data_IF_656607436980
#
_entry.id   IF_656607436980
#
_cell.length_a   1.000
_cell.length_b   1.000
_cell.length_c   1.000
_cell.angle_alpha   90.00
_cell.angle_beta   90.00
_cell.angle_gamma   90.00
#
_symmetry.space_group_name_H-M   'P 1'
#
loop_
_entity.id
_entity.type
_entity.pdbx_description
1 polymer ?
#
# COMPACT_ATOMS: atom_id res chain seq x y z
N UNK A 1 14.38 5.99 -12.99
CA UNK A 1 14.95 5.83 -11.82
C UNK A 1 16.21 5.26 -12.57
N UNK A 2 17.54 4.91 -12.01
CA UNK A 2 18.66 3.75 -12.68
C UNK A 2 18.37 2.66 -11.79
N UNK A 3 18.79 2.03 -12.41
CA UNK A 3 18.89 0.58 -11.37
C UNK A 3 19.73 0.37 -10.33
N UNK A 4 20.74 1.23 -10.58
CA UNK A 4 22.31 1.27 -9.56
C UNK A 4 21.49 2.05 -7.84
N UNK A 5 20.41 2.86 -8.47
CA UNK A 5 19.78 3.69 -6.99
C UNK A 5 18.87 2.91 -6.28
N UNK A 6 18.01 1.78 -6.48
CA UNK A 6 17.74 0.70 -5.89
C UNK A 6 18.83 -0.25 -5.18
N UNK A 7 19.46 -0.41 -6.12
CA UNK A 7 20.87 -0.97 -5.32
C UNK A 7 21.71 -0.63 -4.03
N UNK A 8 21.46 0.68 -4.43
CA UNK A 8 22.42 1.69 -3.52
C UNK A 8 21.52 1.89 -2.57
N UNK A 9 20.12 2.25 -2.37
CA UNK A 9 18.83 2.09 -1.27
C UNK A 9 18.86 0.98 -0.63
N UNK A 10 19.29 -0.82 -1.10
CA UNK A 10 19.32 -1.76 -0.32
C UNK A 10 20.46 -2.07 0.48
N UNK A 11 21.33 -1.45 -0.13
CA UNK A 11 22.52 -1.76 0.40
C UNK A 11 22.95 -0.94 2.08
N UNK A 12 22.29 0.11 1.45
CA UNK A 12 22.77 1.24 3.03
C UNK A 12 21.71 0.92 4.16
N UNK A 13 19.89 0.12 3.61
CA UNK A 13 19.08 0.27 4.43
C UNK A 13 18.38 -0.93 4.76
N UNK A 14 18.48 -2.33 4.29
CA UNK A 14 18.39 -3.65 4.56
C UNK A 14 19.86 -4.65 5.33
N UNK A 15 19.94 -4.15 6.48
CA UNK A 15 20.38 -5.25 7.40
C UNK A 15 20.18 -6.05 7.56
N UNK A 16 20.71 -7.24 7.31
CA UNK A 16 20.81 -8.48 7.50
C UNK A 16 19.91 -9.11 9.13
N UNK A 17 20.74 -7.94 10.55
CA UNK A 17 20.31 -8.22 11.44
C UNK A 17 19.11 -7.89 11.61
N UNK A 18 18.71 -6.50 10.98
CA UNK A 18 17.28 -5.94 10.70
C UNK A 18 15.40 -7.28 10.25
N UNK A 19 16.64 -7.46 9.06
CA UNK A 19 15.77 -8.55 8.81
C UNK A 19 15.02 -9.76 9.34
N UNK A 20 16.46 -10.38 10.46
CA UNK A 20 16.23 -11.22 11.06
C UNK A 20 15.50 -10.97 12.58
N UNK A 21 15.39 -10.03 12.86
CA UNK A 21 14.47 -9.28 14.20
C UNK A 21 13.43 -8.87 13.86
N UNK A 22 13.05 -8.66 12.11
CA UNK A 22 11.77 -7.88 12.10
C UNK A 22 10.83 -9.24 11.88
N UNK A 23 9.69 -8.97 12.15
CA UNK A 23 8.36 -9.83 12.47
C UNK A 23 8.00 -10.39 10.69
N UNK A 24 8.11 -12.03 10.80
CA UNK A 24 7.67 -12.61 9.86
C UNK A 24 6.44 -12.29 9.15
N UNK A 25 5.62 -10.87 9.11
CA UNK A 25 4.72 -10.34 8.21
C UNK A 25 4.79 -10.78 7.20
N UNK A 26 3.85 -11.53 6.62
CA UNK A 26 3.87 -11.80 4.52
C UNK A 26 2.89 -11.00 4.11
N UNK A 27 2.11 -10.67 4.91
CA UNK A 27 0.97 -9.81 4.07
C UNK A 27 0.71 -9.07 4.86
N UNK A 28 0.73 -7.64 4.52
CA UNK A 28 0.48 -6.28 5.21
C UNK A 28 -0.55 -5.14 4.63
N UNK A 29 -1.13 -5.45 5.31
CA UNK A 29 -2.08 -3.56 4.60
C UNK A 29 -1.81 -2.49 5.30
N UNK A 30 -0.88 -1.61 4.88
CA UNK A 30 -0.55 -0.43 5.19
C UNK A 30 -1.58 0.84 5.52
N UNK A 31 -2.11 0.94 6.79
CA UNK A 31 -3.32 1.53 7.31
C UNK A 31 -2.44 3.31 7.52
N UNK A 32 -3.45 4.23 6.67
CA UNK A 32 -3.41 5.97 7.03
C UNK A 32 -4.13 6.41 8.34
N UNK A 33 -4.60 5.74 8.91
CA UNK A 33 -5.45 6.29 9.93
C UNK A 33 -4.86 7.62 10.72
N UNK A 34 -3.53 7.43 11.48
CA UNK A 34 -2.92 8.65 11.85
C UNK A 34 -2.66 9.67 10.11
N UNK A 35 -2.91 9.56 9.11
CA UNK A 35 -2.51 10.51 8.00
C UNK A 35 -3.77 11.41 8.00
N UNK A 36 -3.27 12.71 7.26
CA UNK A 36 -4.64 13.68 7.27
C UNK A 36 -5.88 13.36 6.03
N UNK A 37 -5.16 12.78 5.29
CA UNK A 37 -6.16 12.52 3.91
C UNK A 37 -5.35 11.00 3.36
N UNK A 38 -6.52 10.93 2.66
CA UNK A 38 -6.15 9.40 1.60
C UNK A 38 -6.66 8.28 2.25
N UNK A 39 -7.50 8.38 3.64
CA UNK A 39 -8.05 7.39 4.32
C UNK A 39 -8.80 6.36 3.85
N UNK A 40 -9.00 5.16 4.24
CA UNK A 40 -9.97 4.51 4.41
C UNK A 40 -11.04 4.99 5.23
N UNK A 41 -12.32 5.02 4.70
CA UNK A 41 -13.42 5.48 5.75
C UNK A 41 -13.91 4.47 5.90
N UNK A 42 -14.59 3.47 5.24
CA UNK A 42 -14.69 2.27 6.30
C UNK A 42 -13.55 1.06 6.38
N UNK A 43 -12.43 1.73 6.92
CA UNK A 43 -11.26 0.64 7.08
C UNK A 43 -11.71 -0.84 8.01
N UNK A 44 -11.84 -0.31 9.39
CA UNK A 44 -12.40 -1.41 9.73
C UNK A 44 -13.84 -2.41 9.47
N UNK A 45 -14.44 -2.37 7.95
CA UNK A 45 -15.43 -3.49 7.25
C UNK A 45 -13.70 -3.86 6.70
N UNK A 46 -12.91 -3.14 5.89
CA UNK A 46 -11.88 -4.00 5.18
C UNK A 46 -11.48 -5.03 5.91
N UNK A 47 -10.92 -4.39 6.70
CA UNK A 47 -9.67 -4.88 8.02
C UNK A 47 -10.47 -6.69 8.27
N UNK A 48 -12.01 -6.29 8.69
CA UNK A 48 -12.51 -7.63 9.09
C UNK A 48 -12.48 -8.77 7.73
N UNK A 49 -12.77 -8.40 6.28
CA UNK A 49 -12.68 -9.10 5.47
C UNK A 49 -10.88 -9.60 4.82
N UNK A 50 -9.95 -8.45 5.52
CA UNK A 50 -8.36 -8.80 5.20
C UNK A 50 -7.82 -10.02 6.27
N UNK A 51 -8.71 -10.25 7.69
CA UNK A 51 -8.16 -10.68 8.84
C UNK A 51 -8.17 -12.32 8.36
N UNK A 52 -9.07 -13.11 7.75
CA UNK A 52 -9.10 -14.53 6.97
C UNK A 52 -8.15 -14.35 6.39
N UNK A 53 -7.80 -13.73 5.30
CA UNK A 53 -6.61 -13.91 4.56
C UNK A 53 -5.45 -13.32 5.01
N UNK A 54 -5.15 -13.73 6.64
CA UNK A 54 -3.63 -13.52 7.15
C UNK A 54 -3.10 -11.51 7.44
N UNK A 55 -3.79 -10.77 6.59
CA UNK A 55 -3.24 -9.55 6.45
C UNK A 55 -2.93 -8.82 7.69
N UNK A 56 -2.13 -8.45 8.49
CA UNK A 56 -1.70 -7.45 9.59
C UNK A 56 -1.70 -5.71 8.97
N UNK A 57 -2.41 -5.15 9.57
CA UNK A 57 -2.41 -3.36 9.72
C UNK A 57 -1.44 -3.16 10.67
N UNK A 58 -0.60 -2.30 9.51
CA UNK A 58 0.85 -1.70 9.81
C UNK A 58 0.79 -0.15 9.23
N UNK A 59 1.47 0.63 10.66
CA UNK A 59 1.27 1.99 10.97
C UNK A 59 2.52 1.92 10.80
N UNK A 60 3.27 2.77 9.44
CA UNK A 60 4.55 3.14 9.25
C UNK A 60 5.05 4.10 10.06
N UNK A 61 4.54 5.26 10.24
CA UNK A 61 5.10 6.38 11.18
C UNK A 61 5.71 5.92 12.13
N UNK A 62 5.72 5.30 13.17
CA UNK A 62 5.96 4.47 14.13
C UNK A 62 7.32 3.67 14.08
N UNK A 63 7.73 3.52 12.81
CA UNK A 63 9.05 2.67 12.25
C UNK A 63 9.73 3.57 11.57
N UNK A 64 11.09 3.25 12.54
CA UNK A 64 12.85 3.60 11.36
C UNK A 64 12.48 2.93 9.81
N UNK A 65 13.39 3.52 9.17
CA UNK A 65 13.36 3.30 7.83
C UNK A 65 14.38 1.61 7.48
N UNK A 66 14.67 1.47 8.36
CA UNK A 66 15.20 0.48 8.36
C UNK A 66 14.29 -0.70 8.84
N UNK A 67 13.76 -0.53 10.02
CA UNK A 67 12.63 -1.20 10.47
C UNK A 67 11.50 -1.61 8.93
N UNK A 68 11.45 -0.10 8.01
CA UNK A 68 10.20 -0.59 7.35
C UNK A 68 10.89 -1.04 6.10
N UNK A 69 12.09 -1.40 5.97
CA UNK A 69 12.72 -1.72 4.57
C UNK A 69 13.25 -3.30 4.97
N UNK A 70 13.24 -3.51 6.29
CA UNK A 70 13.05 -5.26 6.64
C UNK A 70 11.77 -5.96 6.68
N UNK A 71 10.99 -4.99 7.07
CA UNK A 71 9.77 -5.38 6.81
C UNK A 71 8.86 -5.77 5.44
N UNK A 72 9.27 -4.61 4.40
CA UNK A 72 8.54 -4.85 2.90
C UNK A 72 9.86 -5.25 2.18
N UNK A 73 11.09 -5.99 2.70
CA UNK A 73 11.87 -7.29 1.82
C UNK A 73 11.10 -8.24 2.45
N UNK A 74 10.62 -8.45 2.82
CA UNK A 74 9.56 -10.21 3.48
C UNK A 74 8.17 -9.90 2.82
N UNK A 75 7.86 -9.31 2.22
CA UNK A 75 6.23 -9.10 1.77
C UNK A 75 6.14 -9.98 0.91
N UNK A 76 4.76 -10.71 1.24
CA UNK A 76 4.44 -11.52 -0.23
C UNK A 76 3.41 -10.88 -1.11
N UNK A 77 2.85 -10.11 -0.05
CA UNK A 77 1.58 -8.68 -0.54
C UNK A 77 1.16 -7.32 -0.11
N UNK A 78 1.40 -6.45 -0.48
CA UNK A 78 1.01 -5.13 -0.03
C UNK A 78 -0.18 -4.51 -0.37
N UNK A 79 -1.26 -4.36 0.43
CA UNK A 79 -2.61 -3.60 0.08
C UNK A 79 -2.07 -2.16 1.13
N UNK A 80 -1.94 -0.92 0.51
CA UNK A 80 -2.00 0.05 0.98
C UNK A 80 -2.72 1.50 -0.28
N UNK A 81 -3.64 2.32 0.53
CA UNK A 81 -3.91 3.66 0.16
C UNK A 81 -2.60 4.38 -0.18
N UNK A 82 -2.96 5.24 -1.77
CA UNK A 82 -1.94 6.01 -2.42
C UNK A 82 -1.11 7.02 -0.69
N UNK A 83 0.44 6.80 -0.99
CA UNK A 83 0.83 7.82 -0.37
C UNK A 83 2.62 7.64 -0.08
N UNK A 84 3.19 8.41 0.24
CA UNK A 84 4.73 8.09 0.52
C UNK A 84 5.41 6.81 1.13
N UNK A 85 4.14 6.40 2.57
CA UNK A 85 4.96 4.80 2.64
C UNK A 85 5.11 3.60 1.75
N UNK A 86 4.89 3.78 0.40
CA UNK A 86 5.39 2.90 -0.55
C UNK A 86 5.95 2.79 -1.32
N UNK A 87 6.84 4.36 -1.11
CA UNK A 87 8.05 4.10 -1.58
C UNK A 87 9.36 3.08 -1.12
N UNK A 88 8.30 2.27 -0.03
CA UNK A 88 9.49 1.13 0.96
C UNK A 88 9.45 -0.25 -0.39
N UNK A 89 8.38 0.17 -1.48
CA UNK A 89 8.26 -0.92 -2.34
C UNK A 89 9.34 -1.47 -2.93
N UNK A 90 10.18 -0.41 -3.09
CA UNK A 90 12.25 -0.74 -3.90
C UNK A 90 12.57 -1.55 -2.92
N UNK A 91 12.31 -1.95 -1.53
CA UNK A 91 12.79 -2.96 -0.78
C UNK A 91 12.18 -4.36 -1.23
N UNK A 92 11.33 -4.78 -1.89
CA UNK A 92 10.62 -5.77 -2.10
C UNK A 92 11.16 -6.84 -2.23
N UNK A 93 10.87 -7.94 -2.67
CA UNK A 93 11.68 -9.06 -3.37
C UNK A 93 10.92 -9.23 -4.90
N UNK A 94 11.22 -9.06 -5.95
CA UNK A 94 10.47 -9.78 -7.15
C UNK A 94 9.28 -10.67 -7.07
N UNK A 95 8.38 -9.95 -7.59
CA UNK A 95 7.07 -10.88 -7.27
C UNK A 95 6.20 -10.42 -6.04
N UNK A 96 6.94 -9.57 -5.30
CA UNK A 96 5.62 -9.25 -4.42
C UNK A 96 4.47 -8.46 -4.74
N UNK A 97 3.37 -8.82 -4.41
CA UNK A 97 2.07 -8.16 -5.28
C UNK A 97 1.72 -6.81 -4.48
N UNK A 98 1.82 -6.04 -5.32
CA UNK A 98 0.88 -5.11 -4.84
C UNK A 98 -0.13 -4.21 -5.01
N UNK A 99 -1.16 -3.86 -4.23
CA UNK A 99 -2.54 -3.93 -4.64
C UNK A 99 -2.85 -2.31 -3.86
N UNK A 100 -2.62 -1.34 -4.63
CA UNK A 100 -2.90 -0.14 -4.49
C UNK A 100 -4.27 0.81 -4.39
N UNK A 101 -4.70 1.59 -3.23
CA UNK A 101 -6.28 2.31 -3.25
C UNK A 101 -5.99 3.47 -3.58
N UNK A 102 -6.53 4.09 -4.73
CA UNK A 102 -7.06 5.42 -4.74
C UNK A 102 -8.38 5.82 -4.71
N UNK A 103 -8.27 7.33 -4.51
CA UNK A 103 -9.46 7.82 -3.82
C UNK A 103 -10.28 7.61 -6.16
N UNK A 104 -11.19 8.18 -6.79
CA UNK A 104 -11.19 8.34 -7.93
C UNK A 104 -11.19 9.61 -8.53
N UNK A 105 -10.68 10.51 -7.75
CA UNK A 105 -10.09 11.97 -8.21
C UNK A 105 -8.86 11.90 -8.01
N UNK A 106 -8.30 11.29 -7.90
CA UNK A 106 -6.70 11.46 -7.75
C UNK A 106 -6.25 10.06 -7.72
N UNK A 107 -5.46 9.72 -9.03
CA UNK A 107 -4.93 8.56 -9.66
C UNK A 107 -3.33 9.14 -9.97
N UNK A 108 -2.36 8.81 -9.36
CA UNK A 108 -0.61 8.57 -9.49
C UNK A 108 -0.05 7.91 -9.45
N UNK A 109 1.13 7.59 -10.85
CA UNK A 109 1.35 6.27 -10.80
C UNK A 109 2.80 6.17 -10.85
N UNK A 110 3.31 6.93 -9.56
CA UNK A 110 5.15 7.00 -9.28
C UNK A 110 5.11 5.47 -8.47
N UNK A 111 4.37 4.82 -8.28
CA UNK A 111 4.36 3.42 -7.28
C UNK A 111 4.33 2.51 -8.37
N UNK A 112 3.62 2.56 -9.04
CA UNK A 112 3.53 1.71 -10.81
C UNK A 112 4.52 1.79 -11.62
N UNK A 113 5.37 2.89 -11.24
CA UNK A 113 6.87 3.02 -11.73
C UNK A 113 7.90 2.39 -11.11
N UNK A 114 7.53 2.75 -9.52
CA UNK A 114 8.91 1.75 -9.01
C UNK A 114 8.69 0.68 -8.68
N UNK A 115 6.84 0.06 -8.93
CA UNK A 115 6.76 -1.70 -8.87
C UNK A 115 7.33 -2.06 -10.09
N UNK A 116 7.61 -1.78 -11.12
CA UNK A 116 8.13 -2.45 -12.73
C UNK A 116 9.87 -2.21 -12.70
N UNK A 117 10.55 -0.72 -11.40
CA UNK A 117 11.70 -1.32 -11.89
C UNK A 117 12.39 -2.26 -10.41
N UNK A 118 11.65 -2.82 -9.97
CA UNK A 118 11.72 -3.72 -9.01
C UNK A 118 11.01 -5.07 -9.27
N UNK A 119 10.39 -5.42 -10.19
CA UNK A 119 9.43 -6.25 -10.92
C UNK A 119 8.78 -7.14 -10.05
N UNK A 120 7.97 -6.39 -9.64
CA UNK A 120 6.46 -6.55 -8.40
C UNK A 120 5.09 -6.74 -9.50
N UNK A 121 4.42 -7.38 -9.08
CA UNK A 121 3.11 -7.92 -9.81
C UNK A 121 1.96 -6.42 -8.98
N UNK A 122 2.05 -5.44 -9.86
CA UNK A 122 1.71 -4.22 -9.43
C UNK A 122 -0.29 -4.76 -9.88
N UNK A 123 -1.46 -4.04 -8.78
CA UNK A 123 -2.73 -3.86 -9.06
C UNK A 123 -2.93 -2.71 -8.34
N UNK A 124 -3.94 -1.86 -9.31
CA UNK A 124 -4.89 -0.81 -8.11
C UNK A 124 -6.07 -1.00 -8.15
N UNK A 125 -6.93 -0.06 -7.15
CA UNK A 125 -7.82 -0.45 -6.61
C UNK A 125 -8.66 1.34 -6.68
N UNK A 126 -9.92 1.19 -7.77
CA UNK A 126 -10.29 2.72 -7.71
C UNK A 126 -11.57 2.88 -6.65
N UNK A 127 -11.45 3.53 -5.40
CA UNK A 127 -13.11 3.24 -4.61
C UNK A 127 -14.23 4.41 -4.81
N UNK A 128 -14.55 4.50 -4.29
CA UNK A 128 -15.83 5.57 -4.11
C UNK A 128 -15.97 6.62 -3.77
N UNK A 129 -16.37 7.87 -3.89
CA UNK A 129 -16.26 9.23 -3.62
C UNK A 129 -17.50 8.85 -2.13
N UNK A 130 -17.21 10.02 -1.48
CA UNK A 130 -18.17 10.05 -0.52
C UNK A 130 -19.63 10.94 -0.93
N UNK A 131 -20.99 10.58 -0.98
CA UNK A 131 -22.44 10.43 -1.50
C UNK A 131 -22.49 12.24 -1.35
N UNK A 132 -23.01 12.80 -2.57
CA UNK A 132 -23.77 14.67 -2.51
C UNK A 132 -22.45 15.66 -3.20
N UNK A 133 -22.59 15.66 -4.12
CA UNK A 133 -21.46 16.58 -5.21
C UNK A 133 -21.32 17.45 -4.37
N UNK A 134 -22.24 19.05 -4.05
CA UNK A 134 -21.62 19.89 -3.01
C UNK A 134 -20.96 19.37 -2.10
N UNK A 135 -21.27 18.62 -1.06
CA UNK A 135 -20.62 18.77 0.17
C UNK A 135 -19.20 18.41 0.14
N UNK A 136 -19.37 17.13 -1.21
CA UNK A 136 -17.84 16.42 -1.61
C UNK A 136 -17.11 17.79 -1.94
N UNK A 137 -17.16 18.60 -2.49
CA UNK A 137 -16.06 20.08 -3.20
C UNK A 137 -15.89 20.84 -2.13
N UNK A 138 -16.83 20.78 -1.14
CA UNK A 138 -16.54 21.73 -0.21
C UNK A 138 -15.08 20.79 1.49
N UNK A 139 -15.84 19.16 0.99
CA UNK A 139 -14.72 18.38 2.17
C UNK A 139 -13.67 18.56 1.63
N UNK A 140 -13.27 18.33 0.45
CA UNK A 140 -12.12 17.70 -0.72
C UNK A 140 -11.77 18.85 -1.52
N UNK A 141 -11.95 20.22 -1.18
CA UNK A 141 -11.44 21.04 -2.38
C UNK A 141 -10.13 20.55 -3.06
N UNK A 142 -9.38 19.96 -2.67
CA UNK A 142 -8.20 19.34 -3.26
C UNK A 142 -8.27 17.73 -3.80
N UNK A 143 -8.51 17.15 -4.76
CA UNK A 143 -9.28 15.96 -4.91
C UNK A 143 -7.22 14.90 -4.60
N UNK A 144 -6.10 15.83 -4.61
CA UNK A 144 -5.37 14.41 -3.61
C UNK A 144 -5.34 14.21 -1.98
N UNK A 145 -6.31 15.37 -1.54
CA UNK A 145 -6.52 15.24 -0.14
C UNK A 145 -7.67 14.26 -0.13
N UNK A 146 -8.48 13.72 -0.66
CA UNK A 146 -9.69 12.57 -0.05
C UNK A 146 -9.51 11.46 -0.03
N UNK A 147 -10.41 11.28 0.85
CA UNK A 147 -10.41 9.73 1.67
C UNK A 147 -11.10 8.85 0.86
N UNK A 148 -10.87 7.41 0.88
CA UNK A 148 -11.39 6.38 0.29
C UNK A 148 -12.56 5.97 0.54
N UNK A 149 -13.71 5.48 0.07
CA UNK A 149 -14.99 4.28 0.45
C UNK A 149 -14.62 3.05 -0.19
N UNK A 150 -14.51 2.04 0.08
CA UNK A 150 -13.79 0.64 -0.55
C UNK A 150 -15.05 -0.33 -0.15
N UNK A 151 -15.79 -0.43 -1.57
CA UNK A 151 -16.74 -1.54 -2.30
C UNK A 151 -15.91 -2.87 -2.07
N UNK A 152 -16.38 -3.65 -0.75
CA UNK A 152 -16.20 -4.57 -0.11
C UNK A 152 -16.07 -5.61 -1.11
N UNK A 153 -17.01 -6.11 -1.54
CA UNK A 153 -17.14 -7.01 -2.97
C UNK A 153 -16.53 -6.87 -3.70
N UNK A 154 -16.33 -5.90 -4.37
CA UNK A 154 -15.24 -5.39 -5.70
C UNK A 154 -14.02 -5.64 -5.51
N UNK A 155 -13.46 -5.10 -3.90
CA UNK A 155 -12.00 -5.24 -4.08
C UNK A 155 -11.63 -6.78 -3.53
N UNK A 156 -12.71 -7.23 -3.01
CA UNK A 156 -12.68 -8.94 -2.85
C UNK A 156 -12.37 -9.52 -3.90
N UNK A 157 -12.97 -9.73 -4.74
CA UNK A 157 -12.80 -9.99 -6.15
C UNK A 157 -11.46 -9.61 -7.19
N UNK A 158 -10.86 -8.59 -6.94
CA UNK A 158 -9.46 -8.27 -7.21
C UNK A 158 -8.59 -8.56 -6.30
N UNK A 159 -8.66 -8.98 -5.44
CA UNK A 159 -8.06 -9.98 -4.27
C UNK A 159 -7.82 -11.31 -4.65
N UNK A 160 -8.65 -11.80 -5.14
CA UNK A 160 -9.00 -13.16 -5.15
C UNK A 160 -7.90 -13.44 -6.48
N UNK A 161 -8.70 -12.57 -7.93
CA UNK A 161 -8.04 -12.40 -8.70
C UNK A 161 -6.32 -12.37 -8.94
N UNK A 162 -5.74 -11.03 -8.17
CA UNK A 162 -4.36 -11.05 -7.88
C UNK A 162 -3.93 -12.12 -7.06
N UNK A 163 -4.42 -13.21 -6.31
CA UNK A 163 -3.78 -14.48 -5.94
C UNK A 163 -3.40 -15.25 -6.89
N UNK A 164 -4.35 -15.45 -8.16
CA UNK A 164 -4.08 -16.80 -8.98
C UNK A 164 -2.99 -16.39 -10.14
N UNK A 165 -2.50 -15.01 -10.02
CA UNK A 165 -1.64 -14.63 -11.38
C UNK A 165 -0.58 -14.73 -11.27
N UNK A 166 0.47 -15.60 -11.72
CA UNK A 166 1.99 -15.60 -11.54
C UNK A 166 3.21 -14.64 -12.24
#
# INVERSE_FOLDING_TARGET
>A
MAPWTCDFLKQHFLHPDAVANSPNIKRIYITRNAAKSRRILNEDELLRVLQPWGFHSIELESMSVIEQAALFSQAEIIIAPHGSGLTNLIFCQPNTKVIELFSPNYVYHCYWWISNLVELDYYYYIGETFPGYYLHRLVYPQPFSEDILVNIQEFLNLLVLSSYTK
#
